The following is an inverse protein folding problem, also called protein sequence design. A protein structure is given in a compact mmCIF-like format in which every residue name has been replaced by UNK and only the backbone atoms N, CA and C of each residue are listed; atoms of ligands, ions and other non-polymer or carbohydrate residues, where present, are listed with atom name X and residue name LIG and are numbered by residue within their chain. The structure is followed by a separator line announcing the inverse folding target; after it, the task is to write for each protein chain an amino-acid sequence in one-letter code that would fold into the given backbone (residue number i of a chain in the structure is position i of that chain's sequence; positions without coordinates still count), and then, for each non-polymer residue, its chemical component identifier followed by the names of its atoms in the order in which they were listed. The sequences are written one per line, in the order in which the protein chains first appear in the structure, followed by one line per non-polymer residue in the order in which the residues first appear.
data_IF_015482564861
#
_entry.id   IF_015482564861
#
_cell.length_a   1.000
_cell.length_b   1.000
_cell.length_c   1.000
_cell.angle_alpha   90.00
_cell.angle_beta   90.00
_cell.angle_gamma   90.00
#
_symmetry.space_group_name_H-M   'P 1'
#
loop_
_entity.id
_entity.type
_entity.pdbx_description
1 polymer ?
#
# COMPACT_ATOMS: atom_id res chain seq x y z
N UNK A 1 -1.11 -10.77 7.77
CA UNK A 1 -2.08 -10.19 8.28
C UNK A 1 -2.71 -9.40 7.89
N UNK A 2 -4.43 -9.22 8.12
CA UNK A 2 -5.41 -8.36 7.18
C UNK A 2 -5.89 -7.57 8.09
N UNK A 3 -6.73 -6.38 7.29
CA UNK A 3 -6.91 -5.29 8.19
C UNK A 3 -7.70 -5.91 9.54
N UNK A 4 -8.56 -6.28 9.57
CA UNK A 4 -9.53 -7.13 10.88
C UNK A 4 -8.53 -7.40 12.16
N UNK A 5 -7.04 -7.97 11.62
CA UNK A 5 -6.29 -8.73 12.41
C UNK A 5 -5.76 -7.23 13.37
N UNK A 6 -5.26 -6.57 11.78
CA UNK A 6 -4.95 -5.09 12.53
C UNK A 6 -5.32 -3.98 13.17
N UNK A 7 -6.61 -3.89 13.19
CA UNK A 7 -8.06 -3.25 14.18
C UNK A 7 -7.93 -4.03 15.69
N UNK A 8 -7.81 -5.25 14.98
CA UNK A 8 -8.14 -6.06 16.59
C UNK A 8 -6.60 -5.59 17.65
N UNK A 9 -5.03 -5.71 16.56
CA UNK A 9 -4.43 -5.74 17.27
C UNK A 9 -3.88 -4.21 18.12
N UNK A 10 -4.23 -3.16 17.28
CA UNK A 10 -4.79 -1.66 17.77
C UNK A 10 -5.56 -1.58 18.76
N UNK A 11 -7.01 -2.26 19.12
CA UNK A 11 -8.01 -2.01 19.86
C UNK A 11 -7.59 -2.99 21.24
N UNK A 12 -6.82 -4.01 21.15
CA UNK A 12 -6.24 -4.55 22.47
C UNK A 12 -4.98 -3.92 22.82
N UNK A 13 -4.48 -3.11 22.06
CA UNK A 13 -3.38 -1.91 22.47
C UNK A 13 -3.97 -0.78 23.33
N UNK A 14 -4.85 -0.43 22.95
CA UNK A 14 -5.73 0.85 23.37
C UNK A 14 -7.06 0.35 23.82
N UNK A 15 -7.11 0.12 25.42
CA UNK A 15 -8.37 -0.78 25.25
C UNK A 15 -9.42 0.19 25.68
N UNK A 16 -9.26 1.66 25.88
CA UNK A 16 -9.58 2.84 26.45
C UNK A 16 -10.52 3.49 25.18
N UNK A 17 -10.65 2.82 24.15
CA UNK A 17 -10.76 3.53 22.65
C UNK A 17 -12.05 1.96 22.35
N UNK A 18 -13.20 2.29 21.99
CA UNK A 18 -14.19 1.40 21.63
C UNK A 18 -13.70 0.61 20.15
N UNK A 19 -13.79 -0.51 20.24
CA UNK A 19 -13.54 -1.29 18.86
C UNK A 19 -14.19 -0.28 17.23
N UNK A 20 -15.01 -0.35 17.66
CA UNK A 20 -15.95 0.92 16.19
C UNK A 20 -14.99 1.83 16.26
N UNK A 21 -14.38 2.90 16.77
CA UNK A 21 -13.66 3.96 16.79
C UNK A 21 -11.94 3.58 16.50
N UNK A 22 -11.55 2.47 16.50
CA UNK A 22 -9.87 2.12 16.37
C UNK A 22 -10.39 1.46 14.86
N UNK A 23 -11.40 1.08 14.69
CA UNK A 23 -11.95 0.29 12.99
C UNK A 23 -12.08 1.96 11.94
N UNK A 24 -12.56 2.71 12.68
CA UNK A 24 -12.90 3.92 11.90
C UNK A 24 -11.51 4.44 11.43
N UNK A 25 -10.76 4.73 12.82
CA UNK A 25 -9.36 5.38 12.60
C UNK A 25 -8.39 4.61 11.51
N UNK A 26 -8.23 3.42 11.84
CA UNK A 26 -7.91 2.39 10.84
C UNK A 26 -8.43 2.81 9.24
N UNK A 27 -10.00 2.65 8.82
CA UNK A 27 -10.05 3.07 7.69
C UNK A 27 -9.52 4.32 7.28
N UNK A 28 -9.44 5.82 8.10
CA UNK A 28 -9.58 6.75 7.55
C UNK A 28 -8.26 6.96 6.83
N UNK A 29 -7.12 6.40 7.53
CA UNK A 29 -5.81 6.07 7.42
C UNK A 29 -5.71 5.90 6.16
N UNK A 30 -6.18 4.61 5.97
CA UNK A 30 -5.89 3.87 4.44
C UNK A 30 -7.20 5.28 3.53
N UNK A 31 -8.13 5.39 3.64
CA UNK A 31 -8.58 6.27 2.99
C UNK A 31 -7.99 7.93 2.56
N UNK A 32 -6.96 8.17 3.57
CA UNK A 32 -6.07 9.49 3.50
C UNK A 32 -5.60 8.93 2.09
N UNK A 33 -5.00 8.37 2.19
CA UNK A 33 -3.75 7.60 1.42
C UNK A 33 -4.18 7.21 0.21
N UNK A 34 -5.05 6.42 -0.19
CA UNK A 34 -5.89 6.31 -1.09
C UNK A 34 -6.29 7.55 -1.96
N UNK A 35 -7.02 8.59 -1.27
CA UNK A 35 -7.43 9.93 -1.51
C UNK A 35 -6.18 10.56 -2.50
N UNK A 36 -5.00 10.75 -1.59
CA UNK A 36 -3.77 11.32 -1.78
C UNK A 36 -3.28 10.91 -3.20
N UNK A 37 -3.04 9.77 -3.62
CA UNK A 37 -2.90 8.70 -4.63
C UNK A 37 -3.63 9.01 -5.58
N UNK A 38 -4.97 8.87 -5.44
CA UNK A 38 -5.95 9.36 -6.26
C UNK A 38 -6.07 10.28 -7.62
N UNK A 39 -5.38 11.78 -6.44
CA UNK A 39 -5.33 12.95 -6.82
C UNK A 39 -3.37 13.05 -7.53
N UNK A 40 -3.19 11.94 -7.60
CA UNK A 40 -2.00 11.81 -7.96
C UNK A 40 -0.80 12.52 -7.02
N UNK A 41 -1.15 12.70 -5.75
CA UNK A 41 0.08 13.12 -4.80
C UNK A 41 0.83 11.87 -4.22
N UNK A 42 2.18 12.34 -3.47
CA UNK A 42 2.67 11.26 -2.68
C UNK A 42 2.64 11.48 -1.22
N UNK A 43 2.53 10.22 -0.72
CA UNK A 43 2.63 10.30 0.90
C UNK A 43 3.97 9.65 1.05
N UNK A 44 4.61 10.91 1.85
CA UNK A 44 5.63 10.28 2.34
C UNK A 44 5.62 9.96 4.09
N UNK A 45 5.66 8.70 4.41
CA UNK A 45 5.54 8.22 5.88
C UNK A 45 7.10 8.41 6.05
N UNK A 46 7.44 9.17 7.31
CA UNK A 46 9.02 9.02 7.26
C UNK A 46 9.14 7.58 8.32
N UNK A 47 10.31 6.81 8.35
CA UNK A 47 10.66 5.88 9.04
C UNK A 47 9.98 4.46 8.31
N UNK A 48 8.67 4.82 8.40
CA UNK A 48 7.80 3.58 7.19
C UNK A 48 8.58 3.38 5.45
N UNK A 49 8.05 4.59 5.04
CA UNK A 49 8.39 4.28 3.54
C UNK A 49 7.39 5.46 2.54
N UNK A 50 7.39 5.83 1.33
CA UNK A 50 6.84 6.83 0.61
C UNK A 50 5.60 5.82 -0.75
N UNK A 51 4.67 6.21 -0.74
CA UNK A 51 3.59 5.82 -1.81
C UNK A 51 4.15 6.94 -2.60
N UNK A 52 4.18 6.20 -3.91
CA UNK A 52 3.26 7.54 -5.14
C UNK A 52 2.78 6.43 -6.20
N UNK A 53 2.36 7.67 -7.54
CA UNK A 53 1.79 6.71 -8.72
C UNK A 53 2.86 6.95 -9.51
N UNK A 54 2.50 5.60 -10.36
CA UNK A 54 3.69 5.64 -11.18
C UNK A 54 2.29 5.35 -12.81
N UNK A 55 2.94 6.22 -13.84
CA UNK A 55 2.03 6.27 -15.30
C UNK A 55 2.64 5.21 -16.20
N UNK A 56 1.95 4.21 -16.36
CA UNK A 56 1.86 2.99 -16.72
C UNK A 56 1.46 3.76 -18.79
N UNK A 57 2.06 3.78 -19.44
CA UNK A 57 1.71 4.16 -20.57
C UNK A 57 0.63 3.42 -21.47
N UNK A 58 0.18 3.33 -22.71
CA UNK A 58 -0.60 2.51 -23.52
C UNK A 58 0.49 1.79 -23.89
N UNK A 59 0.21 0.46 -24.85
CA UNK A 59 1.21 -0.28 -25.28
C UNK A 59 0.36 -1.45 -25.80
N UNK A 60 1.24 -2.18 -27.26
CA UNK A 60 0.57 -2.96 -27.46
C UNK A 60 1.27 -4.12 -27.24
N UNK A 61 0.63 -4.90 -26.19
CA UNK A 61 1.19 -6.24 -25.54
C UNK A 61 0.78 -7.99 -26.60
N UNK A 62 0.66 -8.64 -26.59
CA UNK A 62 1.26 -10.12 -27.71
C UNK A 62 0.11 -11.07 -26.54
N UNK A 63 -0.91 -11.57 -26.65
CA UNK A 63 -1.50 -12.77 -26.50
C UNK A 63 -0.57 -13.90 -26.55
N UNK A 64 -0.36 -14.28 -24.98
CA UNK A 64 0.25 -15.70 -25.16
C UNK A 64 0.14 -16.95 -25.53
N UNK A 65 -1.57 -17.03 -25.91
CA UNK A 65 -2.23 -17.82 -26.71
C UNK A 65 -1.84 -18.17 -28.32
N UNK A 66 -2.23 -17.05 -28.31
CA UNK A 66 -2.51 -16.82 -29.91
C UNK A 66 -1.41 -16.00 -30.60
N UNK A 67 -0.58 -15.27 -30.02
CA UNK A 67 0.39 -14.40 -30.61
C UNK A 67 -0.25 -12.68 -31.19
N UNK A 68 -1.40 -12.99 -30.91
CA UNK A 68 -2.15 -11.46 -31.65
C UNK A 68 -1.80 -10.62 -30.73
N UNK A 69 -1.49 -9.28 -31.64
CA UNK A 69 -1.32 -7.80 -30.81
C UNK A 69 -2.40 -7.79 -30.09
N UNK A 70 -2.41 -7.39 -28.32
CA UNK A 70 -3.53 -6.81 -27.98
C UNK A 70 -3.01 -5.17 -27.36
N UNK A 71 -4.07 -4.49 -27.72
CA UNK A 71 -3.98 -2.97 -26.65
C UNK A 71 -4.00 -3.16 -25.65
N UNK A 72 -3.04 -2.66 -24.78
CA UNK A 72 -2.77 -2.05 -23.56
C UNK A 72 -3.25 -0.63 -23.39
N UNK A 73 -4.29 -0.59 -22.32
CA UNK A 73 -4.53 0.89 -22.39
C UNK A 73 -3.27 1.69 -21.23
N UNK A 74 -3.58 2.52 -21.22
CA UNK A 74 -2.79 3.61 -19.85
C UNK A 74 -3.43 3.46 -18.66
N UNK A 75 -2.32 2.91 -17.84
CA UNK A 75 -2.96 2.92 -16.21
C UNK A 75 -2.24 3.30 -15.07
N UNK A 76 -2.68 3.78 -14.03
CA UNK A 76 -1.49 5.00 -13.05
C UNK A 76 -1.72 3.41 -12.20
N UNK A 77 -0.86 3.12 -11.47
CA UNK A 77 -0.65 1.96 -10.39
C UNK A 77 0.08 2.40 -8.87
N UNK A 78 -0.24 2.02 -7.86
CA UNK A 78 0.85 2.70 -6.40
C UNK A 78 1.75 2.06 -6.32
N UNK A 79 2.63 2.46 -6.45
CA UNK A 79 4.02 2.24 -6.02
C UNK A 79 4.31 2.61 -4.74
N UNK A 80 4.91 1.23 -3.89
CA UNK A 80 5.28 1.74 -2.47
C UNK A 80 7.15 1.43 -2.64
N UNK A 81 8.01 2.39 -1.75
CA UNK A 81 9.48 2.48 -1.92
C UNK A 81 9.47 2.43 0.15
N UNK A 82 10.34 1.11 0.60
CA UNK A 82 10.51 1.19 2.31
C UNK A 82 11.25 2.40 2.48
N UNK A 83 10.99 3.32 3.59
CA UNK A 83 12.10 3.79 4.35
C UNK A 83 13.35 3.15 4.60
N UNK A 84 14.55 3.61 4.84
CA UNK A 84 15.36 3.46 5.28
C UNK A 84 15.33 2.06 7.03
N UNK A 85 14.44 2.96 8.13
CA UNK A 85 14.08 2.16 9.25
C UNK A 85 13.57 0.41 8.66
N UNK A 86 12.69 1.13 7.86
CA UNK A 86 11.97 -0.06 8.01
C UNK A 86 13.22 -1.33 7.20
N UNK A 87 13.72 -0.98 6.22
CA UNK A 87 14.58 -2.12 5.25
C UNK A 87 15.73 -2.65 6.37
N UNK A 88 16.39 -1.72 7.59
CA UNK A 88 17.29 -2.39 8.43
C UNK A 88 16.26 -3.45 9.68
N UNK A 89 15.03 -2.90 9.91
CA UNK A 89 14.49 -3.59 10.98
C UNK A 89 14.28 -5.34 10.11
N UNK A 90 13.94 -5.56 8.91
CA UNK A 90 13.79 -6.77 8.03
C UNK A 90 15.23 -7.29 7.68
N UNK A 91 16.46 -6.46 7.94
CA UNK A 91 17.62 -7.18 7.78
C UNK A 91 18.75 -7.36 9.13
N UNK A 92 17.89 -7.07 10.60
CA UNK A 92 18.43 -7.52 11.78
C UNK A 92 18.30 -8.26 12.20
N UNK A 93 18.54 -9.17 11.83
CA UNK A 93 18.52 -10.99 12.77
C UNK A 93 17.39 -11.10 13.12
N UNK A 94 16.57 -10.58 12.04
CA UNK A 94 15.13 -11.36 11.92
C UNK A 94 15.23 -12.76 10.98
N UNK A 95 14.19 -13.26 11.40
CA UNK A 95 14.00 -14.21 10.62
C UNK A 95 13.86 -14.29 9.31
N UNK A 96 14.53 -14.64 8.21
CA UNK A 96 13.44 -14.96 6.64
C UNK A 96 12.44 -15.41 6.46
N UNK A 97 11.65 -15.48 5.75
CA UNK A 97 10.72 -16.24 5.20
C UNK A 97 11.23 -16.69 4.57
#
# INVERSE_FOLDING_TARGET
MIKSELVARLAAANPHLYHRDVERIVSTIFDEISGALARGDRVELRGFGAFSVKHRPARVGRNPRTGAPVEVEEKFVPFFKSGKEMRERLNKGAPKA
#
